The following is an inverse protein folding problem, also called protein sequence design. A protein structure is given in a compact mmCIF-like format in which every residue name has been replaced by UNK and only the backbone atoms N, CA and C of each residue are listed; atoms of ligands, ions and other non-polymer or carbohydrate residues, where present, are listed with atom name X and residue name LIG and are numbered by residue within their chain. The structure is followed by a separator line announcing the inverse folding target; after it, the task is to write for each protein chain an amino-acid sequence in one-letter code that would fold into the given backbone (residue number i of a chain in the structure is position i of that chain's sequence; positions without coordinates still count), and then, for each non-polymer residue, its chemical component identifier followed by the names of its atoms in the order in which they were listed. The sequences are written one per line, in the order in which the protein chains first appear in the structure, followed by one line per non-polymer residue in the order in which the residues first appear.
data_IF_431213841659
#
_entry.id   IF_431213841659
#
_cell.length_a   1.000
_cell.length_b   1.000
_cell.length_c   1.000
_cell.angle_alpha   90.00
_cell.angle_beta   90.00
_cell.angle_gamma   90.00
#
_symmetry.space_group_name_H-M   'P 1'
#
loop_
_entity.id
_entity.type
_entity.pdbx_description
1 polymer ?
#
# COMPACT_ATOMS: atom_id res chain seq x y z
N UNK A 1 24.59 11.18 1.06
CA UNK A 1 25.54 9.81 0.89
C UNK A 1 24.25 8.92 1.15
N UNK A 2 23.71 9.10 2.27
CA UNK A 2 22.49 8.06 2.23
C UNK A 2 21.53 7.85 1.71
N UNK A 3 21.24 8.43 0.48
CA UNK A 3 20.50 8.12 -0.64
C UNK A 3 21.21 6.93 -1.49
N UNK A 4 21.93 7.36 -1.91
CA UNK A 4 22.84 6.47 -2.68
C UNK A 4 22.80 4.93 -1.97
N UNK A 5 23.50 4.90 -0.73
CA UNK A 5 23.32 3.62 -0.13
C UNK A 5 22.15 3.19 0.08
N UNK A 6 21.05 3.90 0.31
CA UNK A 6 19.61 3.18 0.52
C UNK A 6 18.87 2.53 -1.26
N UNK A 7 19.18 3.50 -1.93
CA UNK A 7 18.61 3.04 -3.69
C UNK A 7 19.43 1.92 -4.05
N UNK A 8 20.97 1.78 -3.86
CA UNK A 8 21.96 0.27 -4.28
C UNK A 8 21.37 -0.66 -3.14
N UNK A 9 20.85 -0.41 -2.02
CA UNK A 9 20.25 -1.71 -1.14
C UNK A 9 19.09 -2.14 -2.00
N UNK A 10 18.14 -0.94 -1.91
CA UNK A 10 17.06 -1.41 -2.69
C UNK A 10 17.08 -2.02 -3.79
N UNK A 11 17.59 -1.29 -4.35
CA UNK A 11 18.00 -2.16 -5.90
C UNK A 11 18.49 -3.48 -6.19
N UNK A 12 19.99 -3.91 -5.16
CA UNK A 12 19.95 -5.46 -5.23
C UNK A 12 18.38 -6.15 -4.20
N UNK A 13 18.27 -5.26 -3.82
CA UNK A 13 16.58 -6.38 -2.85
C UNK A 13 15.53 -6.55 -3.96
N UNK A 14 14.88 -5.66 -4.77
CA UNK A 14 14.39 -5.36 -5.85
C UNK A 14 14.73 -6.67 -6.93
N UNK A 15 15.85 -7.00 -7.25
CA UNK A 15 16.66 -7.93 -8.20
C UNK A 15 16.61 -9.32 -7.41
N UNK A 16 16.62 -9.36 -6.25
CA UNK A 16 16.96 -10.62 -5.69
C UNK A 16 15.12 -10.75 -5.31
N UNK A 17 14.55 -9.90 -5.12
CA UNK A 17 13.07 -10.33 -5.02
C UNK A 17 12.17 -10.98 -6.66
N UNK A 18 12.72 -10.38 -7.57
CA UNK A 18 12.23 -10.54 -8.80
C UNK A 18 12.98 -12.17 -9.31
N UNK A 19 13.98 -11.79 -8.73
CA UNK A 19 14.52 -13.60 -8.83
C UNK A 19 13.46 -14.83 -8.23
N UNK A 20 13.41 -14.70 -7.31
CA UNK A 20 11.91 -15.44 -6.62
C UNK A 20 11.05 -15.58 -7.03
N UNK A 21 10.46 -14.25 -7.33
CA UNK A 21 9.10 -14.19 -7.76
C UNK A 21 8.81 -15.10 -9.14
N UNK A 22 9.63 -14.88 -9.88
CA UNK A 22 10.35 -15.63 -11.53
C UNK A 22 9.69 -16.92 -11.01
N UNK A 23 10.16 -17.67 -10.16
CA UNK A 23 10.01 -19.20 -10.11
C UNK A 23 8.12 -19.39 -9.31
N UNK A 24 7.44 -18.12 -9.39
CA UNK A 24 6.06 -18.20 -8.81
C UNK A 24 5.21 -19.07 -9.39
N UNK A 25 4.72 -20.21 -9.43
CA UNK A 25 3.72 -20.83 -10.15
C UNK A 25 2.54 -21.19 -9.31
N UNK A 26 1.88 -20.53 -9.66
CA UNK A 26 0.67 -21.06 -9.10
C UNK A 26 -0.42 -22.60 -8.99
N UNK A 27 -0.54 -23.70 -8.51
CA UNK A 27 -1.11 -24.76 -8.72
C UNK A 27 -2.19 -24.78 -9.45
N UNK A 28 -3.07 -23.41 -9.92
CA UNK A 28 -4.07 -23.42 -10.87
C UNK A 28 -3.87 -22.09 -11.27
N UNK A 29 -3.63 -21.48 -12.21
CA UNK A 29 -3.88 -20.46 -13.03
C UNK A 29 -5.30 -20.15 -13.75
N UNK A 30 -5.92 -19.37 -13.19
CA UNK A 30 -7.39 -19.11 -14.02
C UNK A 30 -7.40 -17.79 -14.24
N UNK A 31 -6.17 -16.89 -14.38
CA UNK A 31 -5.77 -15.79 -15.29
C UNK A 31 -4.85 -16.16 -16.05
N UNK A 32 -4.52 -15.19 -17.45
CA UNK A 32 -4.35 -15.35 -18.85
C UNK A 32 -2.62 -15.01 -18.46
N UNK A 33 -2.52 -14.11 -17.26
CA UNK A 33 -0.85 -13.10 -16.87
C UNK A 33 0.03 -13.92 -15.91
N UNK A 34 -0.62 -14.62 -15.31
CA UNK A 34 -0.23 -15.88 -14.22
C UNK A 34 0.16 -14.94 -12.87
N UNK A 35 0.46 -15.84 -11.89
CA UNK A 35 0.19 -14.89 -10.39
C UNK A 35 1.79 -13.79 -10.16
N UNK A 36 3.26 -14.51 -10.96
CA UNK A 36 3.84 -13.59 -11.17
C UNK A 36 3.95 -12.38 -11.65
N UNK A 37 2.89 -12.21 -12.46
CA UNK A 37 3.22 -10.54 -13.47
C UNK A 37 2.93 -9.63 -12.21
N UNK A 38 2.17 -9.47 -11.25
CA UNK A 38 1.59 -8.18 -10.21
C UNK A 38 2.93 -8.21 -9.50
N UNK A 39 3.70 -9.29 -8.79
CA UNK A 39 4.72 -8.58 -8.09
C UNK A 39 6.54 -8.57 -9.19
N UNK A 40 6.20 -9.08 -9.86
CA UNK A 40 7.38 -8.50 -11.11
C UNK A 40 7.22 -6.99 -11.62
N UNK A 41 5.66 -6.66 -12.02
CA UNK A 41 5.47 -5.19 -12.53
C UNK A 41 5.77 -4.18 -11.40
N UNK A 42 5.38 -4.35 -9.85
CA UNK A 42 5.78 -3.67 -9.33
C UNK A 42 7.54 -3.64 -8.76
N UNK A 43 8.25 -4.46 -8.98
CA UNK A 43 9.71 -5.09 -8.41
C UNK A 43 10.63 -3.88 -9.73
N UNK A 44 9.54 -4.32 -11.09
CA UNK A 44 10.23 -3.30 -12.06
C UNK A 44 10.25 -1.78 -11.57
N UNK A 45 9.28 -1.46 -11.29
CA UNK A 45 8.84 -0.43 -10.78
C UNK A 45 9.62 0.82 -9.76
N UNK A 46 9.81 -0.62 -9.24
CA UNK A 46 10.82 0.29 -7.69
C UNK A 46 12.15 -0.18 -8.12
N UNK A 47 12.54 -0.92 -8.64
CA UNK A 47 13.75 -1.04 -9.28
C UNK A 47 14.04 0.03 -10.43
N UNK A 48 13.56 0.80 -11.06
CA UNK A 48 13.64 1.68 -12.31
C UNK A 48 13.75 3.36 -11.39
N UNK A 49 12.46 3.21 -10.49
CA UNK A 49 12.53 4.24 -9.27
C UNK A 49 14.14 4.33 -8.85
N UNK A 50 14.42 3.21 -8.18
CA UNK A 50 15.55 3.19 -7.22
C UNK A 50 17.28 3.41 -8.24
N UNK A 51 17.08 3.47 -9.55
CA UNK A 51 17.86 3.19 -10.26
C UNK A 51 18.00 4.86 -10.65
N UNK A 52 16.73 5.02 -11.28
CA UNK A 52 16.76 6.78 -11.07
C UNK A 52 17.72 7.36 -9.92
N UNK A 53 17.39 7.17 -8.95
CA UNK A 53 17.62 8.02 -7.31
C UNK A 53 19.58 8.14 -7.55
N UNK A 54 19.96 6.59 -7.87
CA UNK A 54 21.16 6.50 -8.04
C UNK A 54 21.89 7.37 -9.12
N UNK A 55 21.28 7.72 -10.53
CA UNK A 55 21.67 8.34 -11.61
C UNK A 55 21.89 9.78 -10.78
N UNK A 56 20.44 10.37 -10.16
CA UNK A 56 20.73 11.69 -10.05
C UNK A 56 20.00 11.98 -8.39
N UNK A 57 20.85 11.82 -8.04
CA UNK A 57 20.90 11.91 -6.44
C UNK A 57 20.86 13.30 -5.63
N UNK A 58 19.16 13.51 -4.86
CA UNK A 58 19.13 14.70 -4.55
C UNK A 58 19.86 15.95 -4.20
N UNK A 59 20.01 17.34 -4.07
CA UNK A 59 20.60 18.14 -3.68
C UNK A 59 20.26 18.57 -2.37
N UNK A 60 18.95 18.27 -1.83
CA UNK A 60 18.59 18.54 -0.64
C UNK A 60 19.58 17.58 0.39
N UNK A 61 19.62 18.71 1.50
CA UNK A 61 20.70 18.75 2.97
C UNK A 61 19.98 17.38 3.37
N UNK A 62 20.75 16.23 3.94
CA UNK A 62 19.89 15.16 4.09
C UNK A 62 19.88 15.47 5.47
N UNK A 63 19.29 16.31 6.43
CA UNK A 63 19.15 16.03 8.15
C UNK A 63 17.66 15.82 8.12
N UNK A 64 18.19 14.48 8.98
CA UNK A 64 17.15 13.79 9.94
C UNK A 64 16.44 14.73 10.52
N UNK A 65 15.09 14.97 10.46
CA UNK A 65 13.89 15.50 10.92
C UNK A 65 13.05 14.67 11.74
N UNK A 66 13.66 14.44 13.05
CA UNK A 66 13.18 13.27 13.73
C UNK A 66 11.23 13.07 14.04
N UNK A 67 10.63 14.66 13.85
CA UNK A 67 9.41 14.79 13.70
C UNK A 67 8.73 14.43 12.30
N UNK A 68 9.54 13.83 10.94
CA UNK A 68 9.34 13.86 9.89
C UNK A 68 9.32 12.49 10.15
N UNK A 69 10.53 11.81 10.61
CA UNK A 69 10.72 10.39 10.81
C UNK A 69 9.63 9.93 11.33
N UNK A 70 9.25 10.47 12.55
CA UNK A 70 8.45 9.77 13.15
C UNK A 70 6.78 9.66 12.33
N UNK A 71 6.38 10.56 12.38
CA UNK A 71 5.14 10.95 10.83
C UNK A 71 5.32 9.11 9.74
N UNK A 72 6.49 9.20 9.11
CA UNK A 72 6.68 8.17 8.40
C UNK A 72 6.68 7.03 9.19
N UNK A 73 7.15 6.71 10.26
CA UNK A 73 7.06 5.68 10.85
C UNK A 73 5.24 5.57 11.46
N UNK A 74 4.77 6.12 11.97
CA UNK A 74 3.41 5.88 12.32
C UNK A 74 2.76 5.68 11.17
N UNK A 75 2.93 6.09 10.16
CA UNK A 75 2.45 5.73 8.71
C UNK A 75 2.45 4.63 8.11
N UNK A 76 3.57 3.99 8.29
CA UNK A 76 3.85 2.22 8.05
C UNK A 76 3.27 1.48 9.09
N UNK A 77 2.91 2.09 10.75
CA UNK A 77 2.55 1.33 11.13
C UNK A 77 0.70 1.07 10.57
N UNK A 78 0.11 2.32 10.54
CA UNK A 78 -1.16 2.33 10.14
C UNK A 78 -1.34 1.67 8.64
N UNK A 79 -0.48 1.16 7.72
CA UNK A 79 -0.89 0.87 6.58
C UNK A 79 -0.48 -0.43 7.07
N UNK A 80 0.06 -1.38 7.84
CA UNK A 80 0.29 -2.46 8.78
C UNK A 80 -1.19 -2.85 9.48
N UNK A 81 -1.62 -2.18 10.32
CA UNK A 81 -3.01 -2.22 10.67
C UNK A 81 -3.67 -2.37 9.76
N UNK A 82 -3.80 -1.44 8.89
CA UNK A 82 -5.04 -1.63 7.61
C UNK A 82 -5.21 -3.03 7.65
N UNK A 83 -3.72 -3.27 6.65
CA UNK A 83 -3.34 -4.84 6.25
C UNK A 83 -3.74 -6.20 7.22
N UNK A 84 -3.76 -6.23 8.28
CA UNK A 84 -4.15 -6.86 9.57
C UNK A 84 -5.99 -6.59 9.69
N UNK A 85 -6.14 -5.41 9.68
CA UNK A 85 -7.63 -5.61 9.91
C UNK A 85 -8.39 -5.89 8.61
N UNK A 86 -7.62 -6.06 7.33
CA UNK A 86 -8.69 -5.89 6.19
C UNK A 86 -9.59 -6.94 6.33
N UNK A 87 -8.84 -8.08 6.56
CA UNK A 87 -9.81 -9.26 6.22
C UNK A 87 -10.99 -9.48 7.56
N UNK A 88 -10.17 -9.14 8.21
CA UNK A 88 -11.24 -9.37 10.09
C UNK A 88 -12.51 -8.31 9.71
N UNK A 89 -12.35 -6.96 9.73
CA UNK A 89 -12.87 -5.87 9.67
C UNK A 89 -13.80 -5.27 8.22
N UNK A 90 -13.51 -5.96 7.09
CA UNK A 90 -13.90 -5.81 6.18
C UNK A 90 -13.12 -4.89 5.18
N UNK A 91 -13.38 -4.70 3.88
CA UNK A 91 -12.57 -2.92 3.04
C UNK A 91 -13.21 -2.19 3.09
N UNK A 92 -14.56 -1.78 3.58
CA UNK A 92 -15.01 -0.47 3.86
C UNK A 92 -14.78 0.17 4.74
N UNK A 93 -14.93 -0.64 5.46
CA UNK A 93 -14.21 -0.03 7.58
C UNK A 93 -12.72 -0.05 7.49
N UNK A 94 -12.29 -0.82 6.89
CA UNK A 94 -10.58 -1.05 7.31
C UNK A 94 -10.41 0.37 6.40
N UNK A 95 -10.52 0.34 5.52
CA UNK A 95 -10.31 1.58 4.57
C UNK A 95 -10.85 3.14 5.09
N UNK A 96 -11.70 3.15 5.48
CA UNK A 96 -12.31 4.27 6.36
C UNK A 96 -11.04 4.33 7.77
N UNK A 97 -11.06 3.75 8.53
CA UNK A 97 -10.55 4.12 9.19
C UNK A 97 -8.21 3.82 9.42
N UNK A 98 -8.10 3.75 8.22
CA UNK A 98 -6.88 3.85 7.48
C UNK A 98 -7.04 5.44 7.05
N UNK A 99 -7.27 5.20 5.96
CA UNK A 99 -7.89 6.66 5.37
C UNK A 99 -7.97 7.90 6.68
N UNK A 100 -8.98 8.13 7.71
CA UNK A 100 -9.16 8.29 8.47
C UNK A 100 -7.81 8.68 9.49
N UNK A 101 -7.14 7.85 9.77
CA UNK A 101 -5.74 7.65 10.55
C UNK A 101 -4.61 8.09 9.76
N UNK A 102 -4.38 8.08 8.70
CA UNK A 102 -3.67 9.20 7.86
C UNK A 102 -4.05 10.76 7.26
N UNK A 103 -4.92 10.93 7.64
CA UNK A 103 -5.35 12.28 7.59
C UNK A 103 -5.07 12.78 8.83
N UNK A 104 -5.72 12.20 9.84
CA UNK A 104 -4.94 12.92 10.94
C UNK A 104 -3.69 13.00 11.38
N UNK A 105 -2.79 12.08 10.77
CA UNK A 105 -1.45 12.40 10.95
C UNK A 105 -0.76 13.30 10.20
N UNK A 106 -1.49 13.47 8.92
CA UNK A 106 -0.88 15.03 8.25
C UNK A 106 -1.41 15.68 8.58
N UNK A 107 -2.03 16.26 9.24
CA UNK A 107 -2.30 17.45 10.44
C UNK A 107 -3.65 17.98 9.83
N UNK A 108 -5.02 16.88 9.62
CA UNK A 108 -5.83 16.84 8.88
C UNK A 108 -6.72 17.37 9.86
N UNK A 109 -8.08 18.29 9.19
CA UNK A 109 -9.29 18.60 10.63
C UNK A 109 -9.78 17.31 10.71
N UNK A 110 -10.26 16.66 12.15
CA UNK A 110 -10.64 16.39 12.24
C UNK A 110 -12.26 15.63 11.49
N UNK A 111 -13.05 16.45 11.23
CA UNK A 111 -14.47 16.49 10.95
C UNK A 111 -14.32 15.94 9.33
N UNK A 112 -13.64 16.63 8.78
CA UNK A 112 -13.51 16.81 6.77
C UNK A 112 -12.81 15.13 7.11
N UNK A 113 -11.85 15.05 7.65
CA UNK A 113 -10.96 13.42 7.40
C UNK A 113 -12.22 12.45 7.97
N UNK A 114 -12.81 12.63 8.93
CA UNK A 114 -13.86 11.55 9.01
C UNK A 114 -15.14 11.63 7.88
N UNK A 115 -15.29 12.82 7.49
CA UNK A 115 -16.32 12.46 6.05
C UNK A 115 -15.10 11.93 5.04
N UNK A 116 -14.30 12.26 4.71
CA UNK A 116 -13.39 12.25 3.28
C UNK A 116 -13.33 10.82 3.41
N UNK A 117 -13.12 9.80 4.89
CA UNK A 117 -12.63 8.72 5.32
C UNK A 117 -14.09 7.47 4.70
N UNK A 118 -15.11 8.12 5.53
CA UNK A 118 -16.00 7.25 5.00
C UNK A 118 -16.34 7.98 3.43
N UNK A 119 -16.36 8.86 2.95
CA UNK A 119 -16.80 8.60 1.37
C UNK A 119 -15.39 7.92 0.65
N UNK A 120 -14.80 7.76 1.43
CA UNK A 120 -13.46 7.09 0.42
C UNK A 120 -13.66 5.77 0.30
N UNK A 121 -14.02 5.08 2.05
CA UNK A 121 -14.16 3.87 1.73
C UNK A 121 -15.28 3.19 0.80
N UNK A 122 -16.23 4.33 0.74
CA UNK A 122 -17.26 3.73 0.19
C UNK A 122 -17.63 3.55 -0.73
N UNK A 123 -16.97 4.85 -1.73
CA UNK A 123 -16.29 5.03 -3.35
C UNK A 123 -15.77 4.20 -3.90
N UNK A 124 -14.86 3.65 -3.07
CA UNK A 124 -13.46 2.63 -3.31
C UNK A 124 -14.24 1.40 -3.58
N UNK A 125 -15.23 1.01 -2.52
CA UNK A 125 -16.06 0.11 -2.49
C UNK A 125 -16.98 -0.20 -4.05
N UNK A 126 -17.15 0.93 -3.75
CA UNK A 126 -18.47 0.84 -5.31
C UNK A 126 -17.91 0.73 -6.53
N UNK A 127 -16.67 1.38 -6.63
CA UNK A 127 -15.72 0.87 -7.66
C UNK A 127 -15.16 -0.34 -7.84
N UNK A 128 -14.79 -0.75 -6.90
CA UNK A 128 -13.89 -2.03 -7.19
C UNK A 128 -14.93 -3.69 -7.07
N UNK A 129 -16.52 -3.06 -6.40
CA UNK A 129 -17.28 -4.39 -6.88
C UNK A 129 -18.85 -4.22 -7.81
N UNK A 130 -18.97 -2.89 -8.13
CA UNK A 130 -19.68 -2.25 -9.55
C UNK A 130 -18.91 -2.28 -10.86
N UNK A 131 -17.42 -1.97 -10.77
CA UNK A 131 -16.68 -1.30 -11.95
C UNK A 131 -15.81 -2.51 -12.36
N UNK A 132 -15.31 -3.03 -11.16
CA UNK A 132 -13.91 -4.33 -11.44
C UNK A 132 -14.06 -5.39 -11.23
N UNK A 133 -15.49 -5.99 -10.15
CA UNK A 133 -16.09 -7.01 -10.18
C UNK A 133 -15.13 -7.47 -9.34
N UNK A 134 -14.45 -7.01 -8.44
CA UNK A 134 -13.95 -8.04 -7.86
C UNK A 134 -14.37 -7.92 -6.06
N UNK A 135 -14.25 -8.84 -5.91
CA UNK A 135 -14.65 -9.84 -4.41
C UNK A 135 -14.21 -9.33 -3.28
N UNK A 136 -14.48 -8.40 -2.62
CA UNK A 136 -13.92 -7.72 -1.25
C UNK A 136 -14.20 -8.34 -0.42
N UNK A 137 -13.90 -8.44 1.06
CA UNK A 137 -13.84 -8.96 2.02
C UNK A 137 -14.93 -7.83 2.91
N UNK A 138 -16.46 -8.05 3.20
CA UNK A 138 -17.25 -7.59 4.02
C UNK A 138 -16.88 -7.76 5.43
N UNK A 139 -16.28 -8.51 5.60
CA UNK A 139 -15.73 -9.07 7.12
C UNK A 139 -17.05 -8.91 7.75
N UNK A 140 -17.01 -7.89 9.07
CA UNK A 140 -18.04 -7.99 9.72
C UNK A 140 -19.18 -7.23 9.00
N UNK A 141 -19.50 -7.18 8.23
CA UNK A 141 -20.19 -6.41 7.55
C UNK A 141 -21.55 -7.57 6.74
N UNK A 142 -20.81 -8.93 6.36
CA UNK A 142 -21.47 -10.10 6.44
C UNK A 142 -22.45 -10.60 7.28
N UNK A 143 -21.79 -10.49 8.28
CA UNK A 143 -22.67 -10.57 9.67
C UNK A 143 -24.03 -10.16 9.97
N UNK A 144 -24.32 -8.94 8.60
CA UNK A 144 -25.45 -8.01 9.29
C UNK A 144 -26.21 -7.95 7.63
N UNK A 145 -25.69 -8.83 6.66
CA UNK A 145 -26.36 -9.13 5.35
C UNK A 145 -26.82 -10.12 5.54
N UNK A 146 -26.36 -11.44 6.20
CA UNK A 146 -27.27 -12.59 6.19
C UNK A 146 -28.17 -12.82 7.30
N UNK A 147 -28.64 -11.82 7.94
CA UNK A 147 -29.55 -11.68 8.49
C UNK A 147 -31.14 -11.54 8.53
#
# INVERSE_FOLDING_TARGET
MYVRLFSAIWLLLCAWLAVLAWGFQAPFAYDPVGPRAYPLLLLALMGAGSLWLIIKPGMLEQRLDIPVAMRSALCVVVLLAYALTFELLGFVISTALATFALGLLFTGRPVPCAISAVLMGVLLYSLFDLLLDVPLPLGLLDAFVES
#
